data_IF_947028919797
#
_entry.id   IF_947028919797
#
_cell.length_a   1.000
_cell.length_b   1.000
_cell.length_c   1.000
_cell.angle_alpha   90.00
_cell.angle_beta   90.00
_cell.angle_gamma   90.00
#
_symmetry.space_group_name_H-M   'P 1'
#
loop_
_entity.id
_entity.type
_entity.pdbx_description
1 polymer ?
#
# COMPACT_ATOMS: atom_id res chain seq x y z
N UNK A 1 -28.40 -10.31 27.30
CA UNK A 1 -26.98 -9.95 26.85
C UNK A 1 -27.07 -8.69 26.95
N UNK A 2 -25.62 -8.29 27.79
CA UNK A 2 -25.29 -6.95 27.57
C UNK A 2 -25.38 -6.41 26.11
N UNK A 3 -26.33 -4.96 26.33
CA UNK A 3 -26.26 -4.35 25.13
C UNK A 3 -25.12 -3.46 24.59
N UNK A 4 -24.67 -3.08 23.19
CA UNK A 4 -23.49 -3.10 23.07
C UNK A 4 -24.10 -1.17 23.07
N UNK A 5 -23.05 -0.41 23.42
CA UNK A 5 -23.74 1.12 23.38
C UNK A 5 -21.62 1.88 23.58
N UNK A 6 -22.25 3.85 24.01
CA UNK A 6 -21.41 4.26 23.16
C UNK A 6 -20.27 4.13 24.52
N UNK A 7 -20.23 3.83 25.40
CA UNK A 7 -19.38 3.65 26.49
C UNK A 7 -18.55 2.28 25.91
N UNK A 8 -18.66 1.63 25.50
CA UNK A 8 -18.24 0.07 25.34
C UNK A 8 -17.15 0.67 24.23
N UNK A 9 -17.41 1.48 23.32
CA UNK A 9 -16.45 2.37 22.02
C UNK A 9 -15.61 2.86 23.09
N UNK A 10 -16.27 3.54 23.86
CA UNK A 10 -15.11 4.93 24.64
C UNK A 10 -14.05 4.23 25.57
N UNK A 11 -14.36 3.29 25.80
CA UNK A 11 -13.75 2.11 27.00
C UNK A 11 -12.08 1.60 26.07
N UNK A 12 -12.64 0.70 24.76
CA UNK A 12 -11.64 0.76 23.92
C UNK A 12 -10.87 2.16 23.56
N UNK A 13 -11.37 2.99 22.92
CA UNK A 13 -10.99 4.61 22.61
C UNK A 13 -9.86 4.80 23.53
N UNK A 14 -10.36 4.84 24.58
CA UNK A 14 -9.26 5.43 26.14
C UNK A 14 -8.39 4.22 25.97
N UNK A 15 -8.48 2.85 25.97
CA UNK A 15 -7.08 2.03 26.61
C UNK A 15 -6.22 2.30 25.38
N UNK A 16 -6.51 2.36 24.28
CA UNK A 16 -5.94 2.12 23.06
C UNK A 16 -5.29 3.54 22.64
N UNK A 17 -5.57 4.31 23.23
CA UNK A 17 -4.47 5.94 23.56
C UNK A 17 -3.70 6.01 24.14
N UNK A 18 -4.27 5.36 25.54
CA UNK A 18 -3.78 5.48 26.81
C UNK A 18 -2.44 4.41 26.96
N UNK A 19 -2.41 3.15 26.17
CA UNK A 19 -1.12 2.19 25.60
C UNK A 19 -0.66 2.32 24.95
N UNK A 20 0.90 2.28 24.98
CA UNK A 20 1.79 2.47 24.16
C UNK A 20 1.76 0.85 23.52
N UNK A 21 1.33 -0.14 23.58
CA UNK A 21 1.22 -1.55 23.03
C UNK A 21 -0.40 -1.58 22.05
N UNK A 22 -0.23 -2.35 21.39
CA UNK A 22 -1.96 -2.84 20.86
C UNK A 22 -2.82 -2.91 22.27
N UNK A 23 -3.94 -2.81 22.14
CA UNK A 23 -4.59 -3.46 23.48
C UNK A 23 -5.16 -4.74 22.47
N UNK A 24 -6.04 -5.71 23.73
CA UNK A 24 -6.68 -6.46 23.28
C UNK A 24 -8.16 -5.96 22.93
N UNK A 25 -8.89 -6.54 21.86
CA UNK A 25 -9.80 -6.24 21.35
C UNK A 25 -10.80 -7.22 20.70
N UNK A 26 -12.52 -7.36 21.29
CA UNK A 26 -12.98 -8.92 20.85
C UNK A 26 -13.05 -8.80 19.25
N UNK A 27 -12.58 -9.62 18.54
CA UNK A 27 -13.08 -9.89 16.88
C UNK A 27 -14.51 -9.55 16.36
N UNK A 28 -15.44 -9.17 17.39
CA UNK A 28 -16.77 -8.68 16.93
C UNK A 28 -16.64 -7.12 16.78
N UNK A 29 -15.64 -6.71 17.54
CA UNK A 29 -15.72 -5.33 18.18
C UNK A 29 -16.36 -4.42 16.83
N UNK A 30 -15.56 -4.80 15.60
CA UNK A 30 -16.07 -3.49 14.23
C UNK A 30 -17.60 -3.94 14.00
N UNK A 31 -17.98 -5.46 14.05
CA UNK A 31 -19.11 -5.80 13.76
C UNK A 31 -20.35 -5.27 14.81
N UNK A 32 -19.80 -4.68 16.33
CA UNK A 32 -20.80 -4.47 17.38
C UNK A 32 -21.13 -3.16 16.91
N UNK A 33 -19.99 -1.80 16.80
CA UNK A 33 -19.88 -0.94 16.46
C UNK A 33 -21.07 -0.67 15.38
N UNK A 34 -21.07 -1.28 14.10
CA UNK A 34 -21.50 -1.09 13.20
C UNK A 34 -23.53 -1.44 13.39
N UNK A 35 -23.47 -2.58 14.63
CA UNK A 35 -24.69 -2.68 14.84
C UNK A 35 -25.73 -2.09 15.19
N UNK A 36 -24.39 -1.55 16.17
CA UNK A 36 -25.07 -0.05 17.23
C UNK A 36 -24.96 1.11 16.44
N UNK A 37 -23.95 1.89 15.55
CA UNK A 37 -24.32 2.77 14.94
C UNK A 37 -25.51 2.64 13.80
N UNK A 38 -25.97 1.84 13.25
CA UNK A 38 -27.43 1.27 12.38
C UNK A 38 -28.70 1.78 13.63
N UNK A 39 -28.78 0.62 14.76
CA UNK A 39 -29.65 1.48 15.46
C UNK A 39 -29.58 2.51 16.10
N UNK A 40 -28.54 3.42 16.10
CA UNK A 40 -28.50 5.32 16.41
C UNK A 40 -29.38 5.89 15.07
N UNK A 41 -28.83 5.54 13.87
CA UNK A 41 -29.63 5.43 12.49
C UNK A 41 -30.94 5.39 12.71
N UNK A 42 -31.21 4.63 13.16
CA UNK A 42 -32.77 4.23 13.08
C UNK A 42 -33.74 5.13 14.15
N UNK A 43 -33.20 5.15 15.05
CA UNK A 43 -33.42 6.05 16.50
C UNK A 43 -33.54 7.42 15.84
N UNK A 44 -32.64 7.69 15.10
CA UNK A 44 -32.49 9.45 14.75
C UNK A 44 -33.36 9.46 13.42
N UNK A 45 -34.08 8.65 12.61
CA UNK A 45 -35.18 9.13 11.48
C UNK A 45 -36.27 8.96 12.45
N UNK A 46 -36.69 8.71 13.35
CA UNK A 46 -37.85 8.37 14.33
C UNK A 46 -37.76 9.51 15.17
N UNK A 47 -36.64 10.27 15.98
CA UNK A 47 -36.50 11.27 16.88
C UNK A 47 -37.27 12.41 16.65
N UNK A 48 -37.62 13.51 17.55
CA UNK A 48 -37.98 14.27 17.64
C UNK A 48 -36.66 15.84 17.80
N UNK A 49 -36.95 16.47 17.05
CA UNK A 49 -35.79 17.84 16.92
C UNK A 49 -34.65 17.85 17.75
N UNK A 50 -35.09 17.79 19.17
CA UNK A 50 -34.28 17.53 20.45
C UNK A 50 -33.40 16.37 20.19
N UNK A 51 -34.15 15.09 20.56
CA UNK A 51 -33.79 14.22 20.61
C UNK A 51 -32.88 13.62 19.55
N UNK A 52 -33.15 14.05 18.07
CA UNK A 52 -32.20 14.10 16.96
C UNK A 52 -31.13 15.14 16.98
N UNK A 53 -30.45 16.16 17.64
CA UNK A 53 -29.65 16.61 18.19
C UNK A 53 -28.33 15.55 18.89
N UNK A 54 -29.02 15.22 19.79
CA UNK A 54 -27.85 14.71 20.70
C UNK A 54 -27.97 13.25 20.29
N UNK A 55 -28.63 12.43 19.21
CA UNK A 55 -28.34 11.21 18.78
C UNK A 55 -27.19 11.86 17.55
N UNK A 56 -27.33 12.89 17.01
CA UNK A 56 -26.11 13.18 16.25
C UNK A 56 -24.83 13.30 16.32
N UNK A 57 -24.92 14.27 17.68
CA UNK A 57 -23.31 14.15 18.34
C UNK A 57 -23.17 12.99 18.92
N UNK A 58 -23.97 12.25 19.80
CA UNK A 58 -23.50 10.88 20.19
C UNK A 58 -23.05 9.91 18.55
N UNK A 59 -23.40 9.92 17.78
CA UNK A 59 -23.09 9.56 16.44
C UNK A 59 -21.62 9.82 15.82
N UNK A 60 -21.42 11.15 15.75
CA UNK A 60 -20.17 12.36 15.80
C UNK A 60 -19.43 11.42 16.23
N UNK A 61 -19.36 11.43 17.51
CA UNK A 61 -18.27 11.29 19.05
C UNK A 61 -18.30 10.00 18.16
N UNK A 62 -18.87 8.57 18.28
CA UNK A 62 -18.52 7.50 17.92
C UNK A 62 -17.97 7.10 16.68
N UNK A 63 -17.95 7.95 15.78
CA UNK A 63 -17.18 7.62 14.43
C UNK A 63 -15.82 8.44 14.55
N UNK A 64 -15.83 9.39 15.34
CA UNK A 64 -14.28 10.15 16.21
C UNK A 64 -13.56 9.14 16.53
N UNK A 65 -14.11 8.54 17.51
CA UNK A 65 -13.34 7.11 18.16
C UNK A 65 -13.28 5.55 17.82
N UNK A 66 -13.71 5.72 17.08
CA UNK A 66 -13.37 4.44 15.96
C UNK A 66 -12.13 5.10 14.65
N UNK A 67 -12.31 6.13 14.14
CA UNK A 67 -11.41 6.58 13.61
C UNK A 67 -9.88 6.69 14.68
N UNK A 68 -9.99 7.23 15.22
CA UNK A 68 -8.58 7.44 16.38
C UNK A 68 -8.42 6.06 16.70
N UNK A 69 -8.99 4.93 17.06
CA UNK A 69 -8.87 3.48 17.37
C UNK A 69 -8.46 3.07 15.97
N UNK A 70 -8.93 2.65 14.96
CA UNK A 70 -8.31 2.04 13.82
C UNK A 70 -6.68 2.96 13.59
N UNK A 71 -6.50 3.98 13.75
CA UNK A 71 -5.43 4.97 13.20
C UNK A 71 -4.07 4.39 14.29
N UNK A 72 -4.79 4.72 16.09
CA UNK A 72 -4.03 3.83 16.84
C UNK A 72 -3.29 2.70 16.86
N UNK A 73 -4.22 2.14 16.36
CA UNK A 73 -4.11 0.70 16.13
C UNK A 73 -3.19 0.73 15.29
N UNK A 74 -3.37 1.14 14.33
CA UNK A 74 -1.95 0.96 12.55
C UNK A 74 -0.54 1.38 13.05
N UNK A 75 -0.48 2.46 13.50
CA UNK A 75 0.32 2.65 13.54
C UNK A 75 1.49 2.20 14.56
N UNK A 76 0.97 1.66 15.93
CA UNK A 76 1.62 0.75 17.17
C UNK A 76 1.67 -0.77 15.73
N UNK A 77 0.68 -1.51 14.82
CA UNK A 77 1.12 -2.09 14.14
C UNK A 77 1.90 -2.24 13.45
N UNK A 78 1.76 -0.80 12.59
CA UNK A 78 3.20 -0.99 11.84
C UNK A 78 5.09 -0.92 12.48
N UNK A 79 5.11 -0.16 13.24
CA UNK A 79 6.55 -0.04 13.90
C UNK A 79 6.52 -1.52 14.17
N UNK A 80 5.90 -2.38 14.73
CA UNK A 80 6.35 -3.78 15.07
C UNK A 80 6.68 -4.43 13.08
N UNK A 81 5.45 -4.29 12.34
CA UNK A 81 6.08 -4.76 11.20
C UNK A 81 7.11 -4.28 10.89
N UNK A 82 7.67 -2.90 11.03
CA UNK A 82 8.61 -2.70 10.38
C UNK A 82 10.27 -3.30 11.19
N UNK A 83 9.73 -3.81 12.19
CA UNK A 83 10.78 -4.24 12.85
C UNK A 83 10.38 -5.82 12.12
N UNK A 84 10.02 -6.40 11.21
CA UNK A 84 9.90 -7.66 11.13
C UNK A 84 9.20 -8.58 11.40
N UNK A 85 8.88 -7.83 12.94
CA UNK A 85 7.42 -8.54 13.66
C UNK A 85 6.26 -8.00 13.27
N UNK A 86 5.28 -9.63 13.86
CA UNK A 86 3.97 -9.43 13.84
C UNK A 86 3.49 -9.03 14.99
N UNK A 87 2.66 -8.31 15.38
CA UNK A 87 2.07 -7.99 16.49
C UNK A 87 1.04 -9.34 17.05
N UNK A 88 0.68 -9.68 18.49
CA UNK A 88 0.19 -10.66 18.69
C UNK A 88 -1.02 -10.71 18.92
N UNK A 89 -1.72 -9.35 19.14
CA UNK A 89 -3.02 -8.37 19.61
C UNK A 89 -3.84 -8.15 18.30
N UNK A 90 -3.58 -8.54 17.27
CA UNK A 90 -3.92 -8.16 15.86
C UNK A 90 -5.01 -8.93 15.38
N UNK A 91 -6.37 -7.92 15.35
CA UNK A 91 -7.86 -9.02 14.88
C UNK A 91 -7.28 -9.88 13.38
N UNK A 92 -7.64 -10.80 13.14
CA UNK A 92 -7.85 -11.71 12.45
C UNK A 92 -7.45 -11.62 10.93
N UNK A 93 -8.94 -9.72 11.26
CA UNK A 93 -8.51 -9.53 8.86
C UNK A 93 -7.68 -8.41 9.37
N UNK A 94 -6.96 -7.98 10.20
CA UNK A 94 -6.00 -7.49 10.38
C UNK A 94 -4.45 -7.81 9.91
N UNK A 95 -4.42 -9.35 11.43
CA UNK A 95 -3.06 -10.20 10.71
C UNK A 95 -3.11 -10.53 9.37
N UNK A 96 -3.92 -10.69 7.91
CA UNK A 96 -4.02 -10.79 6.92
C UNK A 96 -3.08 -9.97 6.33
N UNK A 97 -3.48 -8.50 6.23
CA UNK A 97 -2.99 -7.48 5.80
C UNK A 97 -1.50 -7.04 6.18
N UNK A 98 -1.51 -7.19 7.41
CA UNK A 98 -0.39 -6.55 8.02
C UNK A 98 0.84 -7.76 7.73
N UNK A 99 0.22 -8.88 7.41
CA UNK A 99 1.71 -9.95 7.23
C UNK A 99 1.75 -9.58 5.83
N UNK A 100 1.06 -9.39 5.04
CA UNK A 100 1.55 -8.99 3.57
C UNK A 100 2.28 -7.94 3.68
N UNK A 101 1.80 -6.92 4.34
CA UNK A 101 3.00 -5.51 4.22
C UNK A 101 4.67 -6.16 5.22
N UNK A 102 4.35 -6.96 5.97
CA UNK A 102 5.69 -7.14 6.40
C UNK A 102 6.34 -8.04 5.51
N UNK A 103 5.93 -8.98 4.76
CA UNK A 103 6.89 -9.93 3.52
C UNK A 103 7.10 -8.78 2.66
N UNK A 104 6.21 -7.47 1.96
CA UNK A 104 6.71 -6.84 1.32
C UNK A 104 7.92 -5.91 1.90
N UNK A 105 8.16 -5.66 3.08
CA UNK A 105 9.31 -4.95 3.71
C UNK A 105 10.51 -6.03 4.10
N UNK A 106 10.36 -7.88 4.26
CA UNK A 106 11.19 -8.04 4.33
C UNK A 106 11.73 -8.50 2.95
N UNK A 107 11.09 -8.41 2.12
CA UNK A 107 12.03 -8.23 0.50
C UNK A 107 12.53 -7.27 0.13
N UNK A 108 12.00 -6.20 0.72
CA UNK A 108 12.84 -4.85 0.38
C UNK A 108 14.04 -4.80 0.89
N UNK A 109 14.14 -5.19 2.43
CA UNK A 109 15.57 -5.50 3.36
C UNK A 109 16.25 -6.28 2.39
N UNK A 110 15.61 -7.45 2.04
CA UNK A 110 16.88 -8.55 1.38
C UNK A 110 17.34 -7.73 0.35
N UNK A 111 16.56 -7.05 -0.50
CA UNK A 111 16.86 -6.38 -1.92
C UNK A 111 18.09 -5.58 -1.88
N UNK A 112 17.93 -4.41 -0.61
CA UNK A 112 18.65 -3.97 -0.59
C UNK A 112 19.84 -3.75 0.47
N UNK A 113 19.70 -4.75 1.28
CA UNK A 113 20.42 -4.65 2.69
C UNK A 113 20.92 -5.77 2.67
N UNK A 114 20.69 -6.83 1.90
CA UNK A 114 21.21 -8.29 2.32
C UNK A 114 22.89 -8.05 1.72
N UNK A 115 22.60 -7.63 0.24
CA UNK A 115 23.95 -7.47 -0.65
C UNK A 115 24.92 -6.55 0.06
N UNK A 116 24.73 -5.60 0.90
CA UNK A 116 25.14 -4.43 1.81
C UNK A 116 26.19 -5.10 2.79
N UNK A 117 25.40 -5.63 3.63
CA UNK A 117 26.01 -6.45 4.88
C UNK A 117 26.58 -7.73 4.34
N UNK A 118 26.15 -8.26 3.29
CA UNK A 118 26.97 -9.88 3.23
C UNK A 118 28.80 -9.68 2.92
N UNK A 119 28.74 -8.04 2.58
CA UNK A 119 30.00 -7.65 1.87
C UNK A 119 30.49 -8.54 0.66
N UNK A 120 29.64 -9.07 0.50
CA UNK A 120 29.77 -9.61 -0.86
C UNK A 120 28.94 -7.97 -1.72
N UNK A 121 29.68 -7.46 -2.43
CA UNK A 121 30.05 -6.78 -3.50
C UNK A 121 29.84 -7.90 -4.90
N UNK A 122 28.80 -8.42 -4.45
CA UNK A 122 28.19 -8.50 -5.98
C UNK A 122 28.17 -7.01 -6.41
N UNK A 123 29.28 -6.88 -7.24
CA UNK A 123 28.70 -5.65 -8.26
C UNK A 123 27.62 -6.47 -8.95
N UNK A 124 26.36 -6.13 -8.62
CA UNK A 124 24.96 -6.47 -9.13
C UNK A 124 25.58 -5.30 -10.30
N UNK A 125 26.05 -6.13 -11.23
CA UNK A 125 25.99 -5.27 -12.67
C UNK A 125 24.89 -4.92 -12.87
N UNK A 126 25.04 -3.40 -13.09
CA UNK A 126 24.36 -2.09 -12.69
C UNK A 126 22.93 -2.86 -13.60
N UNK A 127 21.80 -3.47 -13.02
CA UNK A 127 20.97 -4.02 -14.00
C UNK A 127 21.27 -3.77 -15.00
N UNK A 128 22.18 -4.81 -16.09
CA UNK A 128 22.74 -4.59 -17.41
C UNK A 128 21.53 -4.10 -18.18
N UNK A 129 20.99 -3.00 -18.41
CA UNK A 129 19.71 -2.34 -19.39
C UNK A 129 21.40 -2.58 -20.48
N UNK A 130 21.19 -4.04 -21.02
CA UNK A 130 22.13 -3.60 -22.19
C UNK A 130 21.31 -3.19 -23.02
N UNK A 131 21.34 -1.63 -23.30
CA UNK A 131 20.98 -1.13 -24.26
C UNK A 131 21.06 -1.39 -25.84
N UNK A 132 20.67 -1.77 -26.47
CA UNK A 132 20.51 -2.25 -28.00
C UNK A 132 20.74 -1.05 -28.97
N UNK A 133 21.41 -1.08 -29.58
CA UNK A 133 21.34 0.18 -30.87
C UNK A 133 20.27 -0.60 -31.51
N UNK A 134 19.74 0.05 -32.70
CA UNK A 134 18.78 0.01 -33.41
C UNK A 134 18.70 1.37 -34.71
N UNK A 135 18.39 0.72 -35.78
CA UNK A 135 17.98 1.97 -36.99
C UNK A 135 16.66 2.03 -36.80
N UNK A 136 15.82 2.92 -36.82
CA UNK A 136 14.44 2.75 -37.06
C UNK A 136 14.31 3.05 -38.56
N UNK A 137 13.22 2.62 -38.38
CA UNK A 137 12.67 2.32 -40.24
C UNK A 137 11.54 2.91 -40.48
N UNK A 138 10.61 3.72 -39.69
CA UNK A 138 9.73 4.22 -39.80
C UNK A 138 9.39 5.28 -38.57
N UNK A 139 8.78 6.34 -38.79
CA UNK A 139 9.04 7.32 -37.96
C UNK A 139 8.14 6.65 -36.43
N UNK A 140 8.57 6.81 -35.54
CA UNK A 140 7.67 6.96 -34.12
C UNK A 140 7.92 7.79 -33.60
N UNK A 141 6.76 7.86 -32.91
CA UNK A 141 6.59 8.86 -31.30
C UNK A 141 7.26 8.76 -30.20
N UNK A 142 6.98 9.42 -29.29
CA UNK A 142 7.59 8.89 -27.47
C UNK A 142 6.92 7.83 -27.66
N UNK A 143 8.04 7.29 -27.32
CA UNK A 143 7.04 5.52 -26.26
C UNK A 143 8.41 5.51 -24.99
N UNK A 144 7.54 4.69 -24.12
CA UNK A 144 7.80 4.85 -22.81
C UNK A 144 8.76 3.39 -22.69
N UNK A 145 9.74 3.40 -22.37
CA UNK A 145 10.93 2.69 -22.17
C UNK A 145 10.37 1.05 -20.76
N UNK A 146 11.01 0.53 -20.28
CA UNK A 146 10.82 -0.76 -19.31
C UNK A 146 11.33 -0.06 -18.43
N UNK A 147 12.49 0.66 -18.37
CA UNK A 147 12.92 1.59 -17.47
C UNK A 147 12.06 3.05 -17.38
N UNK A 148 10.77 3.00 -17.66
CA UNK A 148 10.06 4.28 -17.22
C UNK A 148 10.39 5.48 -17.73
N UNK A 149 11.54 5.63 -19.09
CA UNK A 149 12.14 6.75 -19.56
C UNK A 149 11.04 7.01 -20.71
N UNK A 150 11.75 8.18 -20.87
CA UNK A 150 10.85 8.40 -22.25
C UNK A 150 11.73 8.88 -23.46
N UNK A 151 11.30 7.68 -24.04
CA UNK A 151 12.52 7.89 -25.73
C UNK A 151 11.15 8.46 -26.77
N UNK A 152 12.60 8.59 -28.09
CA UNK A 152 11.74 9.44 -28.76
C UNK A 152 11.37 10.83 -28.57
N UNK A 153 10.38 11.83 -29.78
CA UNK A 153 10.02 11.05 -30.97
C UNK A 153 11.24 10.37 -32.04
N UNK A 154 11.00 9.46 -32.92
CA UNK A 154 12.13 8.75 -34.18
C UNK A 154 11.78 8.89 -35.08
N UNK A 155 12.66 9.26 -35.38
CA UNK A 155 12.36 9.74 -37.63
C UNK A 155 13.13 7.99 -38.17
N UNK A 156 12.56 8.13 -39.34
CA UNK A 156 13.02 6.92 -40.32
C UNK A 156 14.47 7.29 -40.87
N UNK A 157 15.30 6.27 -40.50
CA UNK A 157 16.61 6.17 -40.39
C UNK A 157 17.79 6.64 -39.21
N UNK A 158 16.96 6.68 -37.81
CA UNK A 158 17.88 7.27 -36.65
C UNK A 158 18.00 6.27 -36.54
N UNK A 159 19.62 6.44 -35.35
CA UNK A 159 19.68 5.54 -34.68
C UNK A 159 19.26 5.49 -33.45
N UNK A 160 18.67 4.52 -32.31
CA UNK A 160 17.99 4.99 -31.34
C UNK A 160 18.77 3.66 -30.40
N UNK A 161 19.16 4.09 -29.16
CA UNK A 161 19.66 3.18 -28.19
C UNK A 161 18.80 2.94 -26.64
N UNK A 162 17.76 1.88 -26.77
CA UNK A 162 17.06 1.47 -26.08
C UNK A 162 17.11 0.49 -25.38
N UNK A 163 16.50 0.37 -24.12
CA UNK A 163 16.42 -1.37 -23.32
C UNK A 163 16.06 -2.38 -24.26
N UNK A 164 16.72 -3.36 -23.95
CA UNK A 164 16.39 -4.94 -24.71
C UNK A 164 15.37 -4.86 -24.84
N UNK A 165 14.29 -4.68 -24.03
CA UNK A 165 12.85 -5.66 -23.77
C UNK A 165 12.04 -4.52 -25.26
N UNK A 166 12.59 -3.19 -24.93
CA UNK A 166 11.73 -2.20 -25.46
C UNK A 166 11.86 -2.53 -26.90
N UNK A 167 13.29 -2.16 -27.62
CA UNK A 167 14.21 -2.97 -28.51
C UNK A 167 13.15 -3.83 -29.40
N UNK A 168 13.62 -5.08 -28.66
CA UNK A 168 12.83 -6.44 -29.26
C UNK A 168 11.39 -6.25 -29.38
N UNK A 169 10.55 -5.68 -28.91
CA UNK A 169 9.08 -5.04 -29.29
C UNK A 169 9.69 -3.93 -30.58
N UNK A 170 9.81 -3.03 -30.42
CA UNK A 170 10.03 -2.41 -31.62
C UNK A 170 10.91 -3.24 -32.78
N UNK A 171 11.70 -3.87 -33.07
CA UNK A 171 12.07 -4.69 -34.13
C UNK A 171 10.82 -5.68 -34.84
N UNK A 172 10.29 -6.49 -33.47
CA UNK A 172 9.11 -7.28 -33.90
C UNK A 172 7.99 -7.06 -35.08
N UNK A 173 7.78 -5.64 -34.32
CA UNK A 173 6.75 -4.77 -35.07
C UNK A 173 7.45 -3.88 -36.04
N UNK A 174 8.32 -4.53 -36.80
CA UNK A 174 8.40 -3.92 -37.99
C UNK A 174 9.28 -2.58 -38.01
N UNK A 175 9.51 -1.53 -37.04
CA UNK A 175 9.27 -0.53 -36.37
C UNK A 175 11.04 0.07 -36.46
N UNK A 176 12.07 -1.32 -36.43
CA UNK A 176 13.20 -0.97 -36.11
C UNK A 176 13.84 -2.10 -36.67
N UNK A 177 15.62 -2.01 -36.76
CA UNK A 177 16.48 -3.24 -36.69
C UNK A 177 17.61 -3.00 -36.07
N UNK A 178 17.98 -4.28 -35.27
CA UNK A 178 19.01 -3.79 -34.38
C UNK A 178 20.64 -3.92 -35.52
N UNK A 179 21.40 -3.33 -35.03
CA UNK A 179 22.94 -3.07 -36.06
C UNK A 179 23.76 -3.09 -34.56
N UNK A 180 24.42 -4.43 -35.26
CA UNK A 180 25.94 -4.31 -34.29
C UNK A 180 26.96 -3.77 -34.98
N UNK A 181 27.45 -3.13 -33.82
CA UNK A 181 28.96 -2.38 -34.11
C UNK A 181 29.64 -3.15 -33.90
N UNK A 182 30.47 -3.69 -35.02
CA UNK A 182 32.16 -4.25 -34.84
C UNK A 182 32.56 -3.30 -34.79
N UNK A 183 33.14 -3.25 -33.77
CA UNK A 183 34.57 -2.69 -33.03
C UNK A 183 36.10 -3.34 -33.43
#
# INVERSE_FOLDING_TARGET
>A
MVEFSYDDVKQVWLAEKTSRELVEIPEEFYQNVTKYVAQLNLELKRSEPLRGELLQEELQKVFQMVQEIYLSRTLKAIDEVAQGRLPDLLLERERYAFNEIRQSMEKLYAELISTTIAGKAELAAPREITNVLLIVLAEVPTIVGDDLRQYGPFKKGEIASLPRRSAELMVKHGLARKIEVKV
#
